data_IF_369365473482
#
_entry.id   IF_369365473482
#
_cell.length_a   1.000
_cell.length_b   1.000
_cell.length_c   1.000
_cell.angle_alpha   90.00
_cell.angle_beta   90.00
_cell.angle_gamma   90.00
#
_symmetry.space_group_name_H-M   'P 1'
#
loop_
_entity.id
_entity.type
_entity.pdbx_description
1 polymer ?
#
# COMPACT_ATOMS: atom_id res chain seq x y z
N UNK A 1 -9.56 -22.55 19.12
CA UNK A 1 -10.42 -22.60 17.65
C UNK A 1 -9.40 -22.30 16.69
N UNK A 2 -8.89 -23.55 15.32
CA UNK A 2 -7.72 -22.89 14.96
C UNK A 2 -8.54 -22.29 13.36
N UNK A 3 -7.83 -21.06 13.66
CA UNK A 3 -8.79 -19.99 12.35
C UNK A 3 -8.73 -20.96 10.65
N UNK A 4 -9.44 -20.79 10.26
CA UNK A 4 -9.24 -21.79 8.83
C UNK A 4 -8.16 -20.82 7.85
N UNK A 5 -8.03 -21.11 7.37
CA UNK A 5 -6.85 -20.66 6.32
C UNK A 5 -7.89 -19.72 5.10
N UNK A 6 -8.95 -20.36 4.44
CA UNK A 6 -9.68 -19.34 4.26
C UNK A 6 -10.21 -18.23 4.95
N UNK A 7 -10.72 -18.17 6.22
CA UNK A 7 -10.92 -16.73 6.85
C UNK A 7 -9.68 -16.29 6.83
N UNK A 8 -8.29 -16.15 7.02
CA UNK A 8 -7.11 -15.54 6.82
C UNK A 8 -7.41 -14.96 5.36
N UNK A 9 -7.88 -15.55 4.42
CA UNK A 9 -7.37 -15.13 2.90
C UNK A 9 -8.70 -14.28 2.64
N UNK A 10 -9.73 -14.28 3.37
CA UNK A 10 -10.94 -13.32 3.08
C UNK A 10 -10.53 -11.89 3.71
N UNK A 11 -10.20 -12.22 4.96
CA UNK A 11 -9.29 -11.05 6.09
C UNK A 11 -8.39 -10.27 4.92
N UNK A 12 -7.47 -10.89 4.34
CA UNK A 12 -6.83 -10.18 3.66
C UNK A 12 -7.29 -9.61 2.02
N UNK A 13 -8.07 -10.17 1.78
CA UNK A 13 -8.85 -9.34 0.09
C UNK A 13 -9.57 -8.43 1.09
N UNK A 14 -10.28 -8.17 2.16
CA UNK A 14 -11.45 -7.30 2.76
C UNK A 14 -10.48 -6.10 3.19
N UNK A 15 -9.36 -6.29 3.50
CA UNK A 15 -7.82 -5.75 3.71
C UNK A 15 -7.64 -4.89 2.68
N UNK A 16 -7.07 -5.63 2.06
CA UNK A 16 -6.71 -4.85 -0.02
C UNK A 16 -8.06 -4.16 -0.23
N UNK A 17 -9.50 -4.93 -0.35
CA UNK A 17 -10.28 -3.64 -0.93
C UNK A 17 -10.54 -2.78 -0.38
N UNK A 18 -10.58 -2.70 1.05
CA UNK A 18 -10.33 -1.40 2.00
C UNK A 18 -9.67 -0.45 1.68
N UNK A 19 -8.12 -0.85 2.13
CA UNK A 19 -7.24 -0.01 1.02
C UNK A 19 -7.14 0.90 -0.48
N UNK A 20 -7.90 0.31 -1.61
CA UNK A 20 -8.23 0.12 -2.82
C UNK A 20 -9.34 1.45 -2.65
N UNK A 21 -10.32 1.02 -1.87
CA UNK A 21 -11.45 2.19 -1.83
C UNK A 21 -10.71 3.55 -0.87
N UNK A 22 -10.16 3.54 0.12
CA UNK A 22 -9.96 4.59 0.61
C UNK A 22 -8.73 5.29 -0.12
N UNK A 23 -7.63 4.89 -0.85
CA UNK A 23 -7.07 5.11 -2.00
C UNK A 23 -7.44 6.22 -2.85
N UNK A 24 -8.83 5.38 -3.70
CA UNK A 24 -9.61 5.62 -4.87
C UNK A 24 -9.97 6.71 -4.14
N UNK A 25 -10.95 6.67 -3.12
CA UNK A 25 -11.70 7.90 -3.01
C UNK A 25 -11.09 9.24 -2.23
N UNK A 26 -9.99 9.22 -1.43
CA UNK A 26 -9.40 9.96 -1.23
C UNK A 26 -8.31 10.75 -2.44
N UNK A 27 -7.76 10.12 -2.64
CA UNK A 27 -6.83 10.75 -3.60
C UNK A 27 -7.27 10.58 -5.21
N UNK A 28 -7.48 9.35 -5.61
CA UNK A 28 -8.66 9.67 -6.58
C UNK A 28 -9.87 10.52 -7.24
N UNK A 29 -10.57 10.74 -6.18
CA UNK A 29 -12.20 11.52 -6.08
C UNK A 29 -12.14 12.76 -5.28
N UNK A 30 -11.59 12.83 -4.13
CA UNK A 30 -11.54 14.32 -3.52
C UNK A 30 -10.29 15.19 -4.02
N UNK A 31 -8.99 14.77 -3.59
CA UNK A 31 -7.88 15.45 -3.89
C UNK A 31 -7.80 16.25 -5.62
N UNK A 32 -7.96 15.00 -6.53
CA UNK A 32 -8.12 15.46 -7.89
C UNK A 32 -9.07 16.20 -7.95
N UNK A 33 -10.68 16.70 -7.29
CA UNK A 33 -11.40 17.41 -7.45
C UNK A 33 -11.06 18.74 -7.04
N UNK A 34 -10.38 18.96 -6.14
CA UNK A 34 -10.01 20.51 -4.99
C UNK A 34 -8.65 20.73 -5.12
N UNK A 35 -7.75 19.93 -5.85
CA UNK A 35 -6.49 20.61 -6.46
C UNK A 35 -6.43 20.78 -8.11
N UNK A 36 -5.84 21.72 -8.31
CA UNK A 36 -5.20 22.18 -9.43
C UNK A 36 -3.96 22.03 -9.72
N UNK A 37 -3.60 21.19 -10.46
CA UNK A 37 -1.60 20.74 -10.20
C UNK A 37 -1.24 22.17 -11.24
N UNK A 38 -1.84 23.24 -12.29
CA UNK A 38 -1.25 24.03 -12.98
C UNK A 38 -1.80 25.24 -12.73
N UNK A 39 -2.65 25.76 -10.97
CA UNK A 39 -2.82 26.89 -10.70
C UNK A 39 -1.80 27.18 -9.44
N UNK A 40 -0.81 28.36 -9.39
CA UNK A 40 -0.03 28.74 -8.41
C UNK A 40 -0.91 28.64 -6.81
N UNK A 41 -0.19 28.12 -6.09
CA UNK A 41 -0.78 28.33 -4.61
C UNK A 41 -1.92 27.36 -4.29
N UNK A 42 -2.87 26.89 -5.34
CA UNK A 42 -3.93 26.32 -5.00
C UNK A 42 -3.67 24.87 -4.15
N UNK A 43 -2.52 24.52 -3.74
CA UNK A 43 -2.94 23.48 -2.46
C UNK A 43 -3.23 24.29 -1.24
N UNK A 44 -2.36 25.41 -0.87
CA UNK A 44 -3.14 26.33 0.12
C UNK A 44 -4.23 26.77 0.03
N UNK A 45 -5.33 27.65 -1.24
CA UNK A 45 -6.07 27.69 -1.60
C UNK A 45 -7.11 26.25 -1.25
N UNK A 46 -6.84 25.20 -1.43
CA UNK A 46 -7.84 23.60 -1.16
C UNK A 46 -7.60 24.01 0.06
N UNK A 47 -6.33 23.73 0.53
CA UNK A 47 -6.63 23.53 2.70
C UNK A 47 -7.48 25.00 2.90
N UNK A 48 -7.64 25.91 2.23
CA UNK A 48 -8.53 26.84 3.45
C UNK A 48 -9.91 27.03 2.76
N UNK A 49 -10.27 26.79 1.26
CA UNK A 49 -11.72 26.98 1.00
C UNK A 49 -12.45 25.76 0.76
N UNK A 50 -11.69 24.90 0.97
CA UNK A 50 -12.07 23.20 1.07
C UNK A 50 -11.69 22.57 2.73
N UNK A 51 -11.41 22.82 3.40
CA UNK A 51 -10.50 22.36 4.34
C UNK A 51 -11.33 21.07 5.37
N UNK A 52 -12.47 21.08 4.96
CA UNK A 52 -13.14 19.73 5.20
C UNK A 52 -13.01 19.10 4.44
N UNK A 53 -13.33 18.63 3.40
CA UNK A 53 -12.91 17.90 2.43
C UNK A 53 -11.83 17.53 2.03
N UNK A 54 -10.53 18.41 2.03
CA UNK A 54 -9.41 18.00 2.43
C UNK A 54 -8.97 17.30 3.49
N UNK A 55 -9.24 17.66 4.54
CA UNK A 55 -9.09 16.75 6.01
C UNK A 55 -9.68 15.69 5.63
N UNK A 56 -10.85 15.61 4.96
CA UNK A 56 -11.38 14.06 5.03
C UNK A 56 -10.31 13.21 3.76
N UNK A 57 -10.14 13.33 3.10
CA UNK A 57 -9.18 13.23 1.87
C UNK A 57 -7.50 12.68 3.16
N UNK A 58 -7.47 13.67 3.81
CA UNK A 58 -5.79 12.83 4.27
C UNK A 58 -6.19 12.07 5.60
N UNK A 59 -7.75 12.07 6.35
CA UNK A 59 -8.15 10.72 6.85
C UNK A 59 -8.03 9.61 6.27
N UNK A 60 -8.51 9.42 4.98
CA UNK A 60 -8.93 8.45 4.41
C UNK A 60 -7.72 7.39 3.66
N UNK A 61 -6.92 8.68 3.33
CA UNK A 61 -5.40 8.32 3.06
C UNK A 61 -4.49 8.00 4.03
N UNK A 62 -4.92 8.28 5.65
CA UNK A 62 -4.57 7.55 6.45
C UNK A 62 -4.67 6.25 7.12
N UNK A 63 -6.33 6.13 7.13
CA UNK A 63 -7.31 5.21 7.49
C UNK A 63 -6.47 3.78 6.39
N UNK A 64 -6.28 4.32 4.94
CA UNK A 64 -5.92 3.25 3.80
C UNK A 64 -4.89 2.72 4.33
N UNK A 65 -3.68 3.38 5.43
CA UNK A 65 -2.67 2.09 5.90
C UNK A 65 -2.51 1.81 7.29
N UNK A 66 -3.81 1.59 7.60
CA UNK A 66 -3.95 0.55 9.00
C UNK A 66 -4.08 -0.47 8.13
N UNK A 67 -5.28 -0.55 6.89
CA UNK A 67 -5.67 -1.76 6.37
C UNK A 67 -4.79 -2.32 5.29
N UNK A 68 -3.55 -1.58 4.59
CA UNK A 68 -2.82 -1.67 4.07
C UNK A 68 -1.86 -2.80 5.10
N UNK A 69 -1.12 -2.29 6.44
CA UNK A 69 -0.63 -2.80 7.25
C UNK A 69 -1.39 -4.15 7.54
N UNK A 70 -2.74 -4.10 7.89
CA UNK A 70 -3.32 -5.41 8.25
C UNK A 70 -3.65 -6.35 7.06
N UNK A 71 -3.39 -5.96 5.78
CA UNK A 71 -3.38 -7.18 4.57
C UNK A 71 -2.07 -7.30 4.58
N UNK A 72 -0.90 -6.72 4.67
CA UNK A 72 0.06 -7.08 4.49
C UNK A 72 0.73 -8.43 5.70
N UNK A 73 0.22 -8.25 7.21
CA UNK A 73 0.20 -8.78 8.76
C UNK A 73 -0.33 -10.42 8.03
N UNK A 74 -1.81 -10.23 7.40
CA UNK A 74 -2.52 -11.10 7.22
C UNK A 74 -2.01 -12.33 5.77
N UNK A 75 -1.27 -11.65 5.44
CA UNK A 75 -0.45 -11.73 3.93
C UNK A 75 0.38 -12.88 4.79
N UNK A 76 1.67 -12.55 5.50
CA UNK A 76 2.46 -13.12 6.07
C UNK A 76 2.08 -14.22 6.81
N UNK A 77 0.98 -14.23 7.57
CA UNK A 77 0.07 -15.10 8.31
C UNK A 77 -0.21 -16.67 6.88
N UNK A 78 -0.79 -16.35 6.02
CA UNK A 78 -1.18 -16.98 5.39
C UNK A 78 -0.06 -17.78 4.25
N UNK A 79 0.59 -16.93 4.10
CA UNK A 79 2.12 -17.28 3.38
C UNK A 79 3.30 -17.61 3.99
N UNK A 80 3.36 -17.95 4.88
CA UNK A 80 4.82 -18.76 5.46
C UNK A 80 4.95 -20.38 5.46
N UNK A 81 3.92 -20.56 5.69
CA UNK A 81 4.03 -22.53 5.10
C UNK A 81 4.59 -22.50 3.52
N UNK A 82 4.74 -21.92 2.88
CA UNK A 82 4.69 -21.45 1.36
C UNK A 82 6.64 -21.19 1.69
N UNK A 83 6.84 -20.34 2.63
CA UNK A 83 8.53 -20.12 2.64
C UNK A 83 8.71 -19.07 3.66
N UNK A 84 8.86 -19.38 5.46
CA UNK A 84 8.80 -18.98 6.30
C UNK A 84 9.86 -17.57 6.09
N UNK A 85 10.98 -18.03 5.27
CA UNK A 85 11.88 -16.57 5.15
C UNK A 85 11.73 -15.63 4.10
N UNK A 86 10.75 -15.98 2.99
CA UNK A 86 10.66 -15.04 1.83
C UNK A 86 9.37 -14.60 2.34
N UNK A 87 8.44 -15.15 3.45
CA UNK A 87 7.55 -14.42 3.66
C UNK A 87 7.63 -13.29 4.86
N UNK A 88 8.59 -13.46 5.71
CA UNK A 88 9.22 -12.74 6.79
C UNK A 88 10.10 -11.50 5.95
N UNK A 89 10.42 -11.45 4.92
CA UNK A 89 11.22 -10.42 3.91
C UNK A 89 9.94 -9.68 3.30
N UNK A 90 9.06 -10.94 2.57
CA UNK A 90 7.85 -9.89 2.39
C UNK A 90 7.34 -9.03 2.82
N UNK A 91 7.03 -9.88 4.18
CA UNK A 91 6.35 -8.81 5.49
C UNK A 91 7.32 -7.37 5.93
N UNK A 92 8.21 -7.96 5.84
CA UNK A 92 9.00 -6.36 6.38
C UNK A 92 9.02 -5.20 5.36
N UNK A 93 9.37 -5.58 3.89
CA UNK A 93 9.01 -4.94 2.60
C UNK A 93 8.01 -4.20 3.32
N UNK A 94 6.63 -4.95 2.96
CA UNK A 94 5.24 -4.38 3.38
C UNK A 94 5.06 -3.36 4.35
N UNK A 95 5.50 -3.48 5.12
CA UNK A 95 5.84 -2.83 6.81
C UNK A 95 6.83 -1.25 6.33
N UNK A 96 8.22 -1.57 5.79
CA UNK A 96 8.86 -0.33 5.41
C UNK A 96 7.71 0.50 4.50
N UNK A 97 7.01 -0.29 3.34
CA UNK A 97 6.52 0.97 2.63
C UNK A 97 4.96 1.61 2.88
N UNK A 98 4.73 0.32 3.70
CA UNK A 98 3.33 1.53 4.52
C UNK A 98 4.12 2.62 5.60
N UNK A 99 5.16 1.93 5.82
CA UNK A 99 5.59 3.37 6.90
C UNK A 99 6.06 4.25 6.38
N UNK A 100 6.90 4.42 5.37
CA UNK A 100 6.81 5.32 4.22
C UNK A 100 5.92 6.18 3.78
N UNK A 101 4.86 5.24 3.12
CA UNK A 101 3.19 6.17 2.68
C UNK A 101 2.96 6.70 3.89
N UNK A 102 2.97 6.31 5.14
CA UNK A 102 2.01 7.01 5.77
C UNK A 102 2.93 8.31 6.43
N UNK A 103 3.71 8.31 6.57
CA UNK A 103 4.89 9.22 6.78
C UNK A 103 4.69 10.10 5.69
N UNK A 104 5.07 9.84 4.87
CA UNK A 104 4.60 11.05 3.27
C UNK A 104 3.58 12.05 3.54
N UNK A 105 1.99 10.80 4.11
CA UNK A 105 1.49 12.35 4.36
C UNK A 105 1.74 13.01 5.51
N UNK A 106 2.07 13.50 5.76
CA UNK A 106 2.99 14.40 6.30
C UNK A 106 3.10 15.60 5.22
N UNK A 107 3.02 15.78 4.06
CA UNK A 107 3.30 16.62 2.89
C UNK A 107 1.65 17.15 2.82
N UNK A 108 0.80 16.19 2.97
CA UNK A 108 -0.40 17.03 2.77
C UNK A 108 -1.44 17.86 4.04
N UNK A 109 -0.36 16.85 4.99
CA UNK A 109 -1.04 17.77 6.45
C UNK A 109 -0.06 19.04 6.83
N UNK A 110 0.91 18.96 5.72
CA UNK A 110 1.23 20.70 6.21
C UNK A 110 1.15 21.85 5.94
N UNK A 111 0.38 21.87 4.71
CA UNK A 111 -1.17 23.18 4.40
C UNK A 111 -2.02 23.09 5.44
N UNK A 112 -2.91 22.02 5.54
CA UNK A 112 -4.06 22.23 6.87
C UNK A 112 -2.87 22.68 7.91
N UNK A 113 -1.96 22.72 8.50
CA UNK A 113 -1.37 23.18 9.70
C UNK A 113 -1.25 24.69 9.45
N UNK A 114 -0.09 25.00 8.51
CA UNK A 114 -0.29 26.44 7.92
C UNK A 114 -1.58 27.38 8.15
N UNK A 115 -2.88 26.50 7.38
CA UNK A 115 -4.07 27.47 7.82
C UNK A 115 -4.72 27.23 9.15
N UNK A 116 -4.63 26.14 9.62
CA UNK A 116 -5.88 26.36 10.88
C UNK A 116 -4.87 26.37 12.26
N UNK A 117 -3.45 26.45 12.04
CA UNK A 117 -2.39 26.53 13.55
C UNK A 117 -1.57 27.68 12.79
N UNK A 118 -1.42 28.22 11.90
CA UNK A 118 -0.83 29.70 11.28
C UNK A 118 0.59 29.49 11.52
N UNK A 119 0.74 28.29 10.79
CA UNK A 119 2.26 27.13 11.17
C UNK A 119 2.80 28.88 9.69
N UNK A 120 4.30 29.09 9.86
CA UNK A 120 4.82 29.67 9.22
C UNK A 120 4.43 30.95 9.22
N UNK A 121 3.94 31.79 9.83
CA UNK A 121 2.84 33.02 9.75
C UNK A 121 3.70 34.08 9.93
N UNK A 122 5.10 34.00 11.03
CA UNK A 122 5.88 34.67 11.18
C UNK A 122 7.20 34.58 10.70
N UNK A 123 7.53 35.49 9.46
CA UNK A 123 8.90 35.63 8.57
C UNK A 123 8.70 34.98 7.35
N UNK A 124 7.66 35.01 6.64
CA UNK A 124 6.63 34.35 5.47
C UNK A 124 5.84 35.00 5.29
N UNK A 125 6.11 35.68 4.13
CA UNK A 125 4.57 36.21 3.40
C UNK A 125 3.87 35.30 2.95
N UNK A 126 2.52 35.42 2.38
CA UNK A 126 1.65 34.25 1.66
C UNK A 126 1.57 33.51 0.43
N UNK A 127 2.71 34.87 -0.48
CA UNK A 127 3.69 33.97 -1.70
C UNK A 127 4.83 32.67 -1.57
N UNK A 128 5.18 32.85 -0.60
CA UNK A 128 6.43 31.65 0.11
C UNK A 128 5.48 30.68 1.30
N UNK A 129 4.08 31.29 1.80
CA UNK A 129 3.66 29.93 2.45
C UNK A 129 2.89 29.15 1.47
N UNK A 130 2.51 29.99 0.28
CA UNK A 130 1.55 29.46 -0.90
C UNK A 130 3.08 27.81 -1.55
N UNK A 131 4.02 28.58 -1.75
CA UNK A 131 4.72 28.16 -2.19
C UNK A 131 5.62 26.42 -1.61
N UNK A 132 5.96 26.70 -0.57
CA UNK A 132 6.16 25.98 0.30
C UNK A 132 4.68 24.58 0.98
N UNK A 133 3.88 25.08 0.90
CA UNK A 133 2.57 24.52 0.61
C UNK A 133 2.65 23.63 -0.45
N UNK A 134 2.85 23.71 -1.19
CA UNK A 134 2.90 22.91 -2.67
C UNK A 134 4.12 22.02 -2.49
N UNK A 135 5.59 22.57 -2.02
CA UNK A 135 6.37 21.88 -2.01
C UNK A 135 6.45 20.52 -1.31
N UNK A 136 5.80 20.82 0.25
CA UNK A 136 5.53 19.85 0.77
C UNK A 136 4.82 18.59 0.35
N UNK A 137 3.43 19.03 -0.20
CA UNK A 137 2.41 18.51 -0.92
C UNK A 137 3.58 17.27 -2.36
N UNK A 138 4.48 17.86 -2.93
CA UNK A 138 5.09 17.45 -4.03
C UNK A 138 6.54 16.47 -3.18
N UNK A 139 6.70 17.03 -2.36
CA UNK A 139 7.86 15.92 -1.65
C UNK A 139 7.09 14.66 -0.73
N UNK A 140 5.68 14.86 -0.56
CA UNK A 140 5.26 13.85 0.00
C UNK A 140 4.87 12.57 -0.81
N UNK A 141 4.78 13.48 -2.09
CA UNK A 141 4.03 12.32 -3.37
C UNK A 141 5.03 11.62 -4.04
N UNK A 142 6.55 12.22 -3.65
CA UNK A 142 7.82 11.80 -4.22
C UNK A 142 7.95 10.11 -3.01
N UNK A 143 8.07 10.73 -1.77
CA UNK A 143 7.96 9.62 -0.60
C UNK A 143 7.01 8.31 -0.62
N UNK A 144 5.88 8.91 -1.42
CA UNK A 144 5.07 8.34 -1.14
C UNK A 144 5.11 7.12 -2.33
N UNK A 145 5.82 7.46 -3.47
CA UNK A 145 6.42 6.76 -4.57
C UNK A 145 7.43 5.81 -3.97
N UNK A 146 8.39 5.93 -3.11
CA UNK A 146 9.49 5.43 -2.60
C UNK A 146 8.49 4.28 -1.88
N UNK A 147 7.54 4.20 -1.03
CA UNK A 147 6.71 3.38 -0.17
C UNK A 147 6.14 2.78 -1.26
N UNK A 148 5.57 2.90 -2.22
CA UNK A 148 5.26 1.99 -3.20
C UNK A 148 6.25 1.17 -3.77
N UNK A 149 7.12 1.80 -4.32
CA UNK A 149 8.49 0.16 -4.78
C UNK A 149 8.03 -0.38 -3.61
N UNK A 150 8.63 -0.22 -2.39
CA UNK A 150 8.60 -1.09 -1.65
C UNK A 150 8.06 -2.24 -1.19
N UNK A 151 6.23 -1.56 -1.64
CA UNK A 151 4.87 -2.29 -1.85
C UNK A 151 5.25 -3.23 -3.01
N UNK A 152 5.42 -2.75 -3.69
CA UNK A 152 5.71 -3.18 -5.13
C UNK A 152 6.80 -4.85 -4.76
N UNK A 153 8.04 -4.68 -4.17
CA UNK A 153 8.66 -5.45 -3.93
C UNK A 153 8.10 -6.82 -3.09
N UNK A 154 7.22 -5.83 -1.89
CA UNK A 154 6.91 -7.17 -0.88
C UNK A 154 5.83 -7.91 -1.93
N UNK A 155 5.07 -7.31 -2.29
CA UNK A 155 4.02 -7.64 -3.55
C UNK A 155 4.35 -9.01 -4.29
N UNK A 156 5.76 -9.01 -4.45
CA UNK A 156 6.33 -9.58 -5.97
C UNK A 156 6.53 -11.07 -4.86
N UNK A 157 7.77 -10.56 -3.81
CA UNK A 157 7.54 -11.52 -2.82
C UNK A 157 6.47 -12.74 -2.40
N UNK A 158 5.43 -11.97 -2.42
CA UNK A 158 4.45 -12.40 -1.38
C UNK A 158 3.58 -13.30 -2.63
N UNK A 159 4.05 -12.87 -4.19
CA UNK A 159 3.44 -13.90 -5.83
C UNK A 159 4.41 -14.77 -5.73
N UNK A 160 5.56 -14.70 -5.40
CA UNK A 160 6.66 -15.83 -5.66
C UNK A 160 6.25 -17.20 -4.71
N UNK A 161 5.71 -16.33 -3.72
CA UNK A 161 4.80 -17.83 -2.27
C UNK A 161 3.82 -18.02 -3.19
N UNK A 162 3.03 -17.30 -3.41
CA UNK A 162 1.53 -17.86 -4.30
C UNK A 162 2.19 -18.89 -4.83
N UNK A 163 2.41 -18.31 -5.77
CA UNK A 163 3.39 -19.79 -7.38
C UNK A 163 3.48 -21.15 -6.54
N UNK A 164 4.33 -20.99 -5.15
CA UNK A 164 4.93 -22.00 -4.34
C UNK A 164 4.26 -22.98 -3.65
N UNK A 165 2.68 -22.02 -3.23
CA UNK A 165 1.98 -22.52 -2.60
C UNK A 165 1.42 -24.01 -2.10
N UNK A 166 0.91 -24.05 -3.59
CA UNK A 166 -0.06 -24.72 -4.37
C UNK A 166 -1.21 -24.66 -3.36
N UNK A 167 -1.76 -23.56 -3.08
CA UNK A 167 -3.12 -23.48 -2.53
C UNK A 167 -4.08 -22.02 -3.12
N UNK A 168 -2.86 -21.34 -3.74
CA UNK A 168 -3.22 -20.19 -4.60
C UNK A 168 -2.73 -20.23 -5.58
N UNK A 169 -3.85 -20.47 -7.08
CA UNK A 169 -3.68 -20.85 -8.18
C UNK A 169 -2.31 -20.09 -8.53
N UNK A 170 -1.67 -20.63 -9.36
CA UNK A 170 -0.18 -20.04 -9.79
C UNK A 170 -0.55 -18.99 -10.92
N UNK A 171 -1.63 -18.86 -11.84
CA UNK A 171 -1.71 -18.42 -13.21
C UNK A 171 -2.06 -16.59 -12.52
N UNK A 172 -3.04 -16.46 -10.81
CA UNK A 172 -3.05 -15.62 -10.45
C UNK A 172 -1.86 -14.74 -9.48
N UNK A 173 -1.08 -15.78 -9.37
CA UNK A 173 0.81 -15.55 -8.54
C UNK A 173 1.15 -14.65 -9.79
N UNK A 174 1.18 -15.04 -11.32
CA UNK A 174 1.65 -14.60 -12.23
C UNK A 174 1.01 -13.25 -12.73
N UNK A 175 0.10 -12.87 -12.80
CA UNK A 175 -0.53 -11.85 -13.08
C UNK A 175 -0.34 -10.66 -11.59
N UNK A 176 -0.56 -11.61 -10.57
CA UNK A 176 -0.16 -10.36 -9.36
C UNK A 176 0.86 -9.96 -9.32
N UNK A 177 2.42 -10.86 -9.57
CA UNK A 177 3.17 -10.73 -9.86
C UNK A 177 3.70 -9.79 -10.82
N UNK A 178 3.46 -9.78 -12.12
CA UNK A 178 3.70 -8.88 -13.48
C UNK A 178 3.16 -7.38 -13.18
N UNK A 179 2.19 -7.76 -12.39
CA UNK A 179 1.29 -6.30 -12.23
C UNK A 179 2.03 -5.54 -11.12
N UNK A 180 2.60 -6.08 -10.03
CA UNK A 180 3.41 -5.36 -9.22
C UNK A 180 4.91 -4.71 -9.63
N UNK A 181 5.30 -6.13 -10.41
CA UNK A 181 6.38 -5.52 -10.92
C UNK A 181 6.89 -4.52 -11.37
N UNK A 182 6.16 -3.23 -11.78
CA UNK A 182 5.75 -2.14 -12.10
C UNK A 182 5.98 -0.78 -11.14
N UNK A 183 5.86 -1.23 -9.98
CA UNK A 183 5.94 -0.30 -8.86
C UNK A 183 7.28 -0.17 -8.64
N UNK A 184 7.92 -1.30 -8.72
CA UNK A 184 9.81 -1.49 -8.73
C UNK A 184 10.43 -0.01 -9.69
N UNK A 185 9.76 0.49 -10.22
CA UNK A 185 9.93 1.63 -11.21
C UNK A 185 10.15 2.80 -10.20
N UNK A 186 8.88 3.17 -9.32
CA UNK A 186 9.11 3.94 -8.76
C UNK A 186 10.87 4.01 -7.68
N UNK A 187 12.05 2.93 -8.22
CA UNK A 187 13.15 3.51 -7.75
C UNK A 187 13.73 4.66 -8.39
N UNK A 188 12.50 4.80 -9.64
CA UNK A 188 13.30 6.40 -10.18
C UNK A 188 12.47 7.13 -10.03
N UNK A 189 12.81 8.34 -9.01
CA UNK A 189 11.66 9.46 -9.04
C UNK A 189 11.04 10.09 -10.46
N UNK A 190 11.69 9.96 -11.07
CA UNK A 190 10.99 10.92 -13.14
C UNK A 190 10.17 9.72 -13.33
N UNK A 191 10.66 8.34 -13.22
CA UNK A 191 10.27 7.47 -14.43
C UNK A 191 8.75 7.02 -13.98
N UNK A 192 8.77 6.67 -12.33
CA UNK A 192 8.17 6.19 -11.53
C UNK A 192 6.24 6.91 -11.51
N UNK A 193 7.05 8.50 -11.38
CA UNK A 193 5.53 9.21 -11.41
C UNK A 193 5.13 9.24 -13.02
N UNK A 194 5.78 9.38 -14.15
CA UNK A 194 5.80 9.39 -15.34
C UNK A 194 4.68 8.38 -15.92
N UNK A 195 4.90 7.20 -15.40
CA UNK A 195 4.06 6.09 -15.63
C UNK A 195 3.10 5.32 -14.68
N UNK A 196 2.90 6.36 -13.77
CA UNK A 196 2.17 6.03 -12.67
C UNK A 196 0.50 5.32 -13.28
N UNK A 197 -0.03 6.04 -14.23
CA UNK A 197 -1.22 5.94 -14.51
C UNK A 197 -1.09 4.51 -14.63
N UNK A 198 -0.41 4.19 -16.00
CA UNK A 198 -0.54 2.65 -16.76
C UNK A 198 -0.21 1.58 -15.65
N UNK A 199 1.18 1.41 -14.34
CA UNK A 199 0.99 0.78 -13.58
C UNK A 199 -0.23 0.36 -12.97
N UNK A 200 -0.70 1.83 -12.30
CA UNK A 200 -1.83 1.36 -11.09
C UNK A 200 -3.10 0.49 -11.80
N UNK A 201 -3.32 0.92 -13.06
CA UNK A 201 -4.11 0.32 -13.75
C UNK A 201 -3.65 -0.96 -13.85
N UNK A 202 -2.79 -1.71 -13.99
CA UNK A 202 -2.02 -2.71 -14.16
C UNK A 202 -2.08 -3.29 -12.61
N UNK A 203 -1.83 -2.62 -12.04
CA UNK A 203 -1.98 -3.29 -10.45
C UNK A 203 -3.75 -3.30 -10.28
N UNK A 204 -4.39 -2.53 -10.49
CA UNK A 204 -5.65 -2.54 -10.07
C UNK A 204 -6.31 -4.11 -10.87
N UNK A 205 -5.77 -4.14 -11.87
CA UNK A 205 -6.69 -5.43 -12.35
C UNK A 205 -6.05 -6.92 -11.51
N UNK A 206 -4.93 -6.78 -11.18
CA UNK A 206 -4.08 -7.61 -10.29
C UNK A 206 -4.85 -7.54 -9.01
N UNK A 207 -5.01 -6.68 -8.15
CA UNK A 207 -5.84 -6.97 -6.88
C UNK A 207 -7.03 -6.85 -6.94
N UNK A 208 -7.92 -6.65 -7.82
CA UNK A 208 -9.16 -7.37 -8.00
C UNK A 208 -9.21 -8.22 -8.68
N UNK A 209 -8.30 -9.11 -9.27
CA UNK A 209 -8.61 -10.43 -9.86
C UNK A 209 -8.02 -11.60 -7.92
N UNK A 210 -7.14 -10.44 -7.77
CA UNK A 210 -6.97 -11.38 -6.28
C UNK A 210 -8.04 -11.36 -5.33
N UNK A 211 -8.92 -10.13 -4.81
CA UNK A 211 -9.73 -9.90 -3.95
C UNK A 211 -10.86 -10.77 -4.29
N UNK A 212 -11.32 -10.34 -5.30
CA UNK A 212 -12.95 -11.53 -6.18
C UNK A 212 -12.58 -13.01 -5.79
N UNK A 213 -11.41 -13.36 -6.01
CA UNK A 213 -10.80 -14.71 -5.99
C UNK A 213 -10.69 -15.08 -4.43
N UNK A 214 -10.26 -14.52 -3.57
CA UNK A 214 -10.38 -14.90 -2.03
C UNK A 214 -11.50 -14.73 -1.22
N UNK A 215 -12.17 -13.77 -2.02
CA UNK A 215 -13.21 -13.53 -1.18
C UNK A 215 -14.47 -14.44 -1.69
N UNK A 216 -14.39 -14.76 -2.84
CA UNK A 216 -15.76 -15.48 -3.15
C UNK A 216 -15.18 -17.41 -2.74
N UNK A 217 -13.90 -17.61 -2.85
CA UNK A 217 -13.16 -18.85 -3.36
C UNK A 217 -12.14 -19.40 -2.26
N UNK A 218 -11.66 -18.19 -1.16
CA UNK A 218 -10.84 -18.79 -0.18
C UNK A 218 -9.25 -18.82 -0.76
N UNK A 219 -9.10 -19.90 -0.52
CA UNK A 219 -7.37 -21.43 -0.65
C UNK A 219 -7.73 -22.50 -0.46
N UNK A 220 -7.20 -22.99 -1.02
CA UNK A 220 -7.37 -24.54 -0.73
C UNK A 220 -6.50 -24.97 0.46
N UNK A 221 -7.53 -25.04 1.65
CA UNK A 221 -7.25 -25.12 2.97
C UNK A 221 -6.81 -26.64 3.09
N UNK A 222 -6.99 -27.59 2.77
CA UNK A 222 -6.37 -28.79 3.02
C UNK A 222 -4.98 -29.09 2.68
N UNK A 223 -4.47 -28.17 1.43
CA UNK A 223 -3.12 -28.59 0.93
C UNK A 223 -2.22 -27.30 1.60
N UNK A 224 -2.92 -26.19 2.45
CA UNK A 224 -2.37 -24.92 3.28
C UNK A 224 -1.89 -25.86 4.51
N UNK A 225 -2.88 -26.51 5.26
CA UNK A 225 -2.60 -27.35 6.19
C UNK A 225 -1.51 -28.28 5.77
N UNK A 226 -1.33 -29.27 4.55
CA UNK A 226 -0.01 -30.19 4.23
C UNK A 226 1.30 -29.04 4.10
N UNK A 227 1.03 -28.01 3.93
CA UNK A 227 2.32 -27.39 4.13
C UNK A 227 2.68 -26.85 5.35
N UNK A 228 1.75 -26.69 6.47
CA UNK A 228 2.24 -26.07 8.08
C UNK A 228 2.02 -27.39 8.58
N UNK A 229 1.87 -28.45 8.59
CA UNK A 229 2.67 -29.46 9.07
C UNK A 229 3.68 -29.78 8.28
N UNK A 230 4.05 -29.95 7.22
CA UNK A 230 5.32 -29.96 6.68
C UNK A 230 6.33 -29.03 7.67
N UNK A 231 6.29 -27.93 7.78
CA UNK A 231 6.99 -27.09 8.09
C UNK A 231 7.17 -27.06 9.32
N UNK A 232 6.46 -27.99 10.27
CA UNK A 232 6.63 -28.41 11.85
C UNK A 232 7.26 -29.48 11.56
N UNK A 233 7.60 -30.54 10.78
CA UNK A 233 7.89 -31.79 10.78
C UNK A 233 9.33 -31.27 10.27
N UNK A 234 10.02 -30.66 9.83
CA UNK A 234 11.51 -30.27 9.38
C UNK A 234 12.21 -30.12 10.74
N UNK A 235 13.20 -31.59 10.47
CA UNK A 235 13.87 -32.16 12.15
C UNK A 235 14.15 -30.25 12.51
N UNK A 236 14.48 -30.53 13.99
CA UNK A 236 15.58 -29.77 14.78
C UNK A 236 16.97 -30.64 14.26
N UNK A 237 17.52 -30.66 13.29
CA UNK A 237 18.28 -31.22 12.73
C UNK A 237 19.68 -30.68 12.61
N UNK A 238 19.47 -29.64 13.24
CA UNK A 238 20.92 -28.80 13.49
C UNK A 238 21.29 -28.73 14.80
N UNK A 239 20.95 -29.24 15.90
CA UNK A 239 21.34 -29.61 16.84
C UNK A 239 22.20 -30.64 17.16
N UNK A 240 23.61 -30.12 16.35
CA UNK A 240 24.80 -31.11 16.38
C UNK A 240 25.44 -30.85 17.82
N UNK A 241 25.62 -31.45 18.73
CA UNK A 241 26.18 -31.50 19.74
C UNK A 241 27.83 -30.71 19.91
#
# INVERSE_FOLDING_TARGET
MTVRPSTIARGVAVAMLLTVIAGAVGQGAILTSILDPAAPGAVLAAATDHAGTYRLAVVLLTVEMIFQLAAVTLWHRLMRPAGPGLAVLALALGIVGTAIKAASRTGLIAPLAMVEHDLLSQGFDQSQRAELATGAVAFGDIAAGIGIMFLGASTVAFAVLMFRSGYVPRWLAVVVGASASGWLLFADPILGPALFIPISMAGLVGALALIVRLLGWGVDDAAWAGREAALYRAPAADARP
#
